data_IF_703446274233
#
_entry.id   IF_703446274233
#
_cell.length_a   1.000
_cell.length_b   1.000
_cell.length_c   1.000
_cell.angle_alpha   90.00
_cell.angle_beta   90.00
_cell.angle_gamma   90.00
#
_symmetry.space_group_name_H-M   'P 1'
#
loop_
_entity.id
_entity.type
_entity.pdbx_description
1 polymer ?
#
# COMPACT_ATOMS: atom_id res chain seq x y z
N UNK A 1 -33.29 75.05 -119.15
CA UNK A 1 -34.07 75.89 -119.86
C UNK A 1 -33.41 77.55 -119.85
N UNK A 2 -32.50 77.66 -118.42
CA UNK A 2 -31.47 78.82 -117.78
C UNK A 2 -30.47 78.67 -119.36
N UNK A 3 -30.05 77.46 -119.62
CA UNK A 3 -28.97 77.90 -120.97
C UNK A 3 -29.22 78.43 -122.68
N UNK A 4 -30.47 78.12 -122.62
CA UNK A 4 -31.34 78.49 -123.53
C UNK A 4 -31.91 79.73 -123.75
N UNK A 5 -31.82 80.41 -122.40
CA UNK A 5 -32.21 82.21 -122.25
C UNK A 5 -31.09 82.61 -122.54
N UNK A 6 -29.83 82.20 -121.90
CA UNK A 6 -28.77 82.90 -121.74
C UNK A 6 -27.77 83.33 -122.79
N UNK A 7 -28.19 81.65 -123.86
CA UNK A 7 -27.77 82.10 -125.73
C UNK A 7 -28.38 82.73 -126.06
N UNK A 8 -30.27 82.83 -125.72
CA UNK A 8 -30.47 84.08 -126.04
C UNK A 8 -30.22 85.24 -125.91
N UNK A 9 -29.77 85.84 -124.45
CA UNK A 9 -29.61 87.17 -124.35
C UNK A 9 -27.87 87.80 -125.19
N UNK A 10 -26.85 86.47 -125.30
CA UNK A 10 -26.04 86.70 -125.56
C UNK A 10 -26.46 87.07 -127.27
N UNK A 11 -27.04 86.25 -128.28
CA UNK A 11 -27.15 86.05 -129.56
C UNK A 11 -28.00 87.83 -129.61
N UNK A 12 -29.22 88.54 -128.78
CA UNK A 12 -28.98 89.19 -128.77
C UNK A 12 -28.57 90.69 -128.29
N UNK A 13 -27.19 90.31 -127.86
CA UNK A 13 -26.13 91.17 -128.10
C UNK A 13 -25.30 91.03 -129.41
N UNK A 14 -25.12 90.15 -129.47
CA UNK A 14 -24.55 89.93 -130.87
C UNK A 14 -25.56 90.79 -132.22
N UNK A 15 -27.00 90.53 -132.05
CA UNK A 15 -27.59 91.18 -133.23
C UNK A 15 -27.52 92.68 -133.07
N UNK A 16 -27.17 93.33 -131.68
CA UNK A 16 -27.43 94.61 -131.88
C UNK A 16 -26.09 95.30 -132.06
N UNK A 17 -24.76 94.07 -132.02
CA UNK A 17 -23.70 94.92 -132.43
C UNK A 17 -23.35 94.56 -134.08
N UNK A 18 -24.56 93.71 -134.90
CA UNK A 18 -24.46 93.70 -136.19
C UNK A 18 -25.19 94.91 -136.80
N UNK A 19 -26.10 95.00 -136.03
CA UNK A 19 -27.27 96.28 -136.37
C UNK A 19 -26.05 97.91 -136.31
N UNK A 20 -25.57 97.61 -135.24
CA UNK A 20 -24.34 99.02 -135.38
C UNK A 20 -23.44 98.69 -136.07
N UNK A 21 -23.13 97.84 -136.41
CA UNK A 21 -21.65 97.62 -137.75
C UNK A 21 -22.75 97.77 -139.05
N UNK A 22 -23.50 97.36 -139.59
CA UNK A 22 -24.24 97.91 -140.58
C UNK A 22 -25.14 99.07 -140.65
N UNK A 23 -24.90 99.71 -140.28
CA UNK A 23 -25.22 101.10 -140.22
C UNK A 23 -24.49 102.03 -141.20
N UNK A 24 -25.03 102.70 -141.74
CA UNK A 24 -24.43 103.60 -143.14
C UNK A 24 -23.75 104.90 -142.44
N UNK A 25 -22.09 104.74 -142.54
CA UNK A 25 -21.52 105.98 -142.29
C UNK A 25 -21.70 107.17 -142.59
N UNK A 26 -21.75 107.87 -141.92
CA UNK A 26 -21.76 109.54 -142.15
C UNK A 26 -20.40 110.33 -142.59
N UNK A 27 -20.69 110.51 -144.13
CA UNK A 27 -19.26 111.21 -144.19
C UNK A 27 -18.96 112.79 -143.36
N UNK A 28 -18.01 113.14 -142.92
CA UNK A 28 -16.98 113.47 -142.03
C UNK A 28 -17.54 113.40 -140.92
N UNK A 29 -18.03 112.49 -140.64
CA UNK A 29 -18.55 112.46 -139.04
C UNK A 29 -17.74 110.75 -138.47
N UNK A 30 -18.19 110.88 -137.27
CA UNK A 30 -17.38 109.38 -136.70
C UNK A 30 -18.64 108.91 -136.00
N UNK A 31 -20.18 109.42 -136.53
CA UNK A 31 -20.96 108.04 -136.01
C UNK A 31 -21.59 107.23 -137.36
N UNK A 32 -22.37 106.23 -137.23
CA UNK A 32 -22.95 105.59 -137.55
C UNK A 32 -24.77 105.82 -137.61
N UNK A 33 -25.20 106.01 -138.92
CA UNK A 33 -26.63 105.85 -138.84
C UNK A 33 -27.31 104.64 -139.00
N UNK A 34 -28.24 104.44 -137.89
CA UNK A 34 -28.96 103.50 -137.24
C UNK A 34 -30.35 103.30 -137.30
N UNK A 35 -31.09 102.25 -137.56
CA UNK A 35 -32.16 102.11 -137.24
C UNK A 35 -32.91 102.31 -136.19
N UNK A 36 -33.35 103.71 -135.67
CA UNK A 36 -33.16 103.79 -134.07
C UNK A 36 -34.85 102.70 -133.63
N UNK A 37 -35.08 101.93 -134.50
CA UNK A 37 -36.29 101.36 -133.91
C UNK A 37 -35.56 99.94 -133.65
N UNK A 38 -35.46 99.18 -134.66
CA UNK A 38 -34.55 97.99 -134.13
C UNK A 38 -33.67 97.90 -133.07
N UNK A 39 -32.54 98.73 -132.89
CA UNK A 39 -31.72 99.05 -131.92
C UNK A 39 -32.48 99.18 -130.68
N UNK A 40 -33.08 99.92 -130.17
CA UNK A 40 -34.15 100.21 -129.26
C UNK A 40 -34.76 98.89 -128.80
N UNK A 41 -35.37 97.97 -129.64
CA UNK A 41 -36.07 97.24 -129.49
C UNK A 41 -35.35 95.62 -129.23
N UNK A 42 -33.87 95.61 -129.48
CA UNK A 42 -32.87 94.84 -128.88
C UNK A 42 -32.21 95.15 -127.50
N UNK A 43 -32.17 96.48 -127.12
CA UNK A 43 -31.10 97.19 -126.07
C UNK A 43 -33.26 96.49 -124.92
N UNK A 44 -34.36 96.91 -125.10
CA UNK A 44 -35.62 96.36 -124.34
C UNK A 44 -35.57 95.26 -124.23
N UNK A 45 -35.64 94.10 -125.24
CA UNK A 45 -35.37 93.11 -125.08
C UNK A 45 -34.38 92.60 -124.46
N UNK A 46 -33.08 92.81 -124.07
CA UNK A 46 -31.63 92.86 -123.10
C UNK A 46 -32.25 93.35 -121.63
N UNK A 47 -32.73 94.38 -121.61
CA UNK A 47 -32.88 94.85 -120.46
C UNK A 47 -33.63 94.16 -119.61
N UNK A 48 -34.78 93.43 -120.64
CA UNK A 48 -36.00 92.71 -119.79
C UNK A 48 -35.07 90.96 -119.41
N UNK A 49 -34.66 90.79 -120.32
CA UNK A 49 -33.42 89.58 -120.54
C UNK A 49 -33.03 89.30 -119.44
N UNK A 50 -31.85 90.51 -119.50
CA UNK A 50 -30.62 90.31 -118.51
C UNK A 50 -30.87 90.33 -117.17
N UNK A 51 -31.57 91.31 -116.16
CA UNK A 51 -32.04 90.60 -114.77
C UNK A 51 -32.30 89.88 -114.14
N UNK A 52 -33.38 89.37 -114.90
CA UNK A 52 -33.34 87.88 -113.65
C UNK A 52 -32.53 86.83 -114.08
N UNK A 53 -31.83 87.23 -115.18
CA UNK A 53 -30.57 85.66 -115.07
C UNK A 53 -29.58 86.22 -114.38
N UNK A 54 -29.75 87.18 -114.41
CA UNK A 54 -27.85 87.79 -113.07
C UNK A 54 -28.37 87.40 -111.78
N UNK A 55 -30.17 87.94 -111.59
CA UNK A 55 -30.42 87.47 -110.33
C UNK A 55 -30.04 85.95 -109.84
N UNK A 56 -30.66 84.95 -110.68
CA UNK A 56 -30.64 83.25 -110.40
C UNK A 56 -29.31 83.01 -110.82
N UNK A 57 -28.34 83.75 -111.54
CA UNK A 57 -26.31 83.55 -110.84
C UNK A 57 -26.35 83.99 -109.51
N UNK A 58 -26.44 84.78 -109.01
CA UNK A 58 -26.30 85.46 -107.82
C UNK A 58 -27.30 84.82 -106.95
N UNK A 59 -28.23 83.83 -107.43
CA UNK A 59 -28.94 82.86 -106.02
C UNK A 59 -28.03 81.64 -106.05
N UNK A 60 -28.01 81.05 -107.48
CA UNK A 60 -27.04 79.86 -107.38
C UNK A 60 -25.87 80.00 -106.83
N UNK A 61 -25.24 80.69 -106.79
CA UNK A 61 -23.64 81.57 -106.08
C UNK A 61 -23.99 81.37 -104.31
N UNK A 62 -24.97 81.98 -104.11
CA UNK A 62 -25.50 82.12 -103.08
C UNK A 62 -26.00 80.46 -102.21
N UNK A 63 -26.86 79.71 -103.02
CA UNK A 63 -27.09 78.48 -102.76
C UNK A 63 -25.77 77.36 -102.71
N UNK A 64 -24.99 77.87 -103.74
CA UNK A 64 -23.86 76.86 -103.45
C UNK A 64 -22.50 77.14 -102.48
N UNK A 65 -22.41 78.81 -101.74
CA UNK A 65 -21.86 78.95 -100.94
C UNK A 65 -22.76 78.57 -99.56
N UNK A 66 -24.08 78.33 -99.59
CA UNK A 66 -24.78 77.82 -98.25
C UNK A 66 -24.48 76.66 -98.25
N UNK A 67 -24.67 75.88 -99.22
CA UNK A 67 -24.06 74.35 -99.09
C UNK A 67 -22.70 73.90 -98.80
N UNK A 68 -21.51 74.57 -99.65
CA UNK A 68 -20.13 74.80 -99.18
C UNK A 68 -20.07 74.86 -97.29
N UNK A 69 -20.79 75.80 -96.59
CA UNK A 69 -20.68 75.85 -95.38
C UNK A 69 -21.53 74.98 -94.34
N UNK A 70 -22.51 74.32 -94.83
CA UNK A 70 -23.42 73.27 -94.91
C UNK A 70 -22.23 72.50 -94.50
N UNK A 71 -21.80 71.54 -95.47
CA UNK A 71 -20.96 70.37 -95.73
C UNK A 71 -19.75 70.48 -95.13
N UNK A 72 -18.90 71.79 -94.78
CA UNK A 72 -17.94 72.45 -93.94
C UNK A 72 -18.32 71.92 -92.61
N UNK A 73 -19.59 72.61 -91.70
CA UNK A 73 -19.54 72.57 -90.78
C UNK A 73 -20.17 71.39 -90.48
N UNK A 74 -20.86 70.08 -91.42
CA UNK A 74 -21.19 68.62 -91.11
C UNK A 74 -19.66 67.91 -91.06
N UNK A 75 -18.51 68.56 -92.00
CA UNK A 75 -17.23 67.75 -92.37
C UNK A 75 -16.67 67.82 -90.58
N UNK A 76 -16.84 69.14 -90.26
CA UNK A 76 -16.41 69.71 -88.80
C UNK A 76 -17.03 69.07 -87.41
N UNK A 77 -18.11 68.63 -87.64
CA UNK A 77 -18.78 68.02 -86.41
C UNK A 77 -18.21 66.25 -86.62
N UNK A 78 -18.07 66.02 -88.29
CA UNK A 78 -17.71 64.44 -87.99
C UNK A 78 -16.31 64.27 -87.81
N UNK A 79 -15.75 65.36 -87.93
CA UNK A 79 -14.17 65.35 -87.44
C UNK A 79 -14.03 65.93 -85.67
N UNK A 80 -14.87 65.93 -85.33
CA UNK A 80 -14.74 66.33 -84.40
C UNK A 80 -15.14 65.21 -83.27
N UNK A 81 -16.43 64.76 -83.97
CA UNK A 81 -17.05 62.89 -83.10
C UNK A 81 -15.96 61.86 -83.70
N UNK A 82 -15.00 62.02 -84.34
CA UNK A 82 -14.55 60.95 -84.49
C UNK A 82 -12.90 61.15 -83.92
N UNK A 83 -12.66 62.78 -83.25
CA UNK A 83 -11.50 62.60 -82.45
C UNK A 83 -11.92 62.23 -81.11
N UNK A 84 -13.23 62.75 -80.32
CA UNK A 84 -13.32 62.22 -79.37
C UNK A 84 -14.18 60.95 -79.20
N UNK A 85 -14.50 60.21 -80.20
CA UNK A 85 -14.38 58.31 -79.75
C UNK A 85 -12.98 58.01 -79.63
N UNK A 86 -12.03 58.57 -81.29
CA UNK A 86 -10.56 58.16 -80.72
C UNK A 86 -9.84 58.32 -79.55
N UNK A 87 -10.35 59.38 -79.24
CA UNK A 87 -9.36 59.88 -77.51
C UNK A 87 -10.02 58.71 -76.53
N UNK A 88 -11.84 58.87 -76.19
CA UNK A 88 -12.19 57.63 -75.71
C UNK A 88 -11.70 55.98 -75.49
N UNK A 89 -11.28 55.75 -76.97
CA UNK A 89 -11.05 54.35 -76.95
C UNK A 89 -9.74 54.23 -76.58
N UNK A 90 -9.26 55.21 -77.07
CA UNK A 90 -7.39 55.58 -76.32
C UNK A 90 -7.54 55.26 -74.71
N UNK A 91 -7.86 56.06 -74.31
CA UNK A 91 -8.31 56.35 -72.56
C UNK A 91 -8.90 54.75 -72.12
N UNK A 92 -9.82 54.32 -72.92
CA UNK A 92 -10.17 52.96 -72.19
C UNK A 92 -9.26 51.62 -72.34
N UNK A 93 -8.34 51.83 -73.59
CA UNK A 93 -7.09 50.80 -73.81
C UNK A 93 -6.20 50.78 -72.88
N UNK A 94 -6.09 52.01 -72.56
CA UNK A 94 -4.82 52.84 -71.36
C UNK A 94 -5.61 52.04 -70.02
N UNK A 95 -6.36 52.59 -69.57
CA UNK A 95 -6.83 52.22 -68.24
C UNK A 95 -7.50 50.52 -68.62
N UNK A 96 -7.40 49.53 -69.34
CA UNK A 96 -8.04 48.10 -68.95
C UNK A 96 -6.12 47.34 -68.63
N UNK A 97 -5.30 48.08 -70.20
CA UNK A 97 -3.87 47.49 -69.77
C UNK A 97 -3.45 47.50 -68.12
N UNK A 98 -3.78 49.00 -67.97
CA UNK A 98 -2.80 49.32 -66.44
C UNK A 98 -3.73 48.79 -65.49
N UNK A 99 -5.49 47.59 -65.82
CA UNK A 99 -5.54 47.20 -64.71
C UNK A 99 -5.09 45.85 -65.17
N UNK A 100 -5.48 45.22 -66.20
CA UNK A 100 -4.59 44.25 -66.47
C UNK A 100 -3.32 43.94 -66.08
N UNK A 101 -2.52 44.91 -65.96
CA UNK A 101 -1.10 45.36 -65.12
C UNK A 101 -0.92 44.76 -63.43
N UNK A 102 -2.54 45.72 -62.98
CA UNK A 102 -1.91 45.89 -61.94
C UNK A 102 -2.94 44.35 -61.29
N UNK A 103 -3.81 43.90 -61.67
CA UNK A 103 -4.17 42.72 -61.52
C UNK A 103 -3.19 41.02 -61.90
N UNK A 104 -2.94 41.53 -62.36
CA UNK A 104 -1.07 40.25 -62.66
C UNK A 104 -0.35 40.60 -61.72
N UNK A 105 0.62 41.90 -61.43
CA UNK A 105 0.69 42.17 -60.18
C UNK A 105 0.25 41.70 -58.74
N UNK A 106 -1.23 41.49 -58.54
CA UNK A 106 -1.66 41.12 -57.11
C UNK A 106 -1.62 40.25 -57.01
N UNK A 107 -2.23 39.34 -58.41
CA UNK A 107 -2.08 38.04 -58.33
C UNK A 107 -0.44 37.52 -57.98
N UNK A 108 0.62 37.91 -58.32
CA UNK A 108 1.87 37.34 -58.48
C UNK A 108 2.00 37.53 -56.83
N UNK A 109 1.87 38.89 -56.43
CA UNK A 109 2.02 39.09 -55.30
C UNK A 109 1.28 37.64 -54.01
N UNK A 110 0.26 37.59 -54.22
CA UNK A 110 -0.72 37.06 -53.68
C UNK A 110 -0.12 35.52 -53.76
N UNK A 111 0.66 35.02 -55.08
CA UNK A 111 1.32 33.83 -55.02
C UNK A 111 2.56 33.60 -54.15
N UNK A 112 3.29 34.43 -54.48
CA UNK A 112 4.41 34.80 -53.48
C UNK A 112 4.26 34.74 -52.08
N UNK A 113 3.13 35.17 -51.59
CA UNK A 113 2.54 35.81 -50.23
C UNK A 113 2.33 34.25 -49.42
N UNK A 114 1.47 33.70 -50.80
CA UNK A 114 1.14 31.97 -50.30
C UNK A 114 2.05 31.08 -50.60
N UNK A 115 2.89 31.28 -50.81
CA UNK A 115 4.27 30.29 -51.31
C UNK A 115 5.11 30.48 -49.83
N UNK A 116 5.42 31.64 -49.34
CA UNK A 116 5.92 32.23 -48.01
C UNK A 116 5.05 31.59 -46.90
N UNK A 117 3.93 31.75 -46.98
CA UNK A 117 3.61 31.15 -45.73
C UNK A 117 3.45 29.51 -45.27
N UNK A 118 3.52 28.88 -47.07
CA UNK A 118 3.45 27.59 -46.95
C UNK A 118 4.65 26.98 -46.40
N UNK A 119 5.81 27.93 -46.45
CA UNK A 119 6.77 27.45 -46.43
C UNK A 119 7.38 27.00 -44.98
N UNK A 120 6.94 28.94 -44.28
CA UNK A 120 6.94 29.02 -42.81
C UNK A 120 6.01 27.86 -41.87
N UNK A 121 4.79 27.67 -42.74
CA UNK A 121 4.17 26.30 -42.04
C UNK A 121 4.90 25.42 -42.07
N UNK A 122 5.08 24.75 -43.08
CA UNK A 122 6.15 23.56 -43.25
C UNK A 122 7.25 23.65 -42.16
N UNK A 123 8.10 24.54 -42.27
CA UNK A 123 8.96 24.44 -41.36
C UNK A 123 8.73 24.50 -39.86
N UNK A 124 7.78 25.38 -39.58
CA UNK A 124 7.29 25.17 -37.89
C UNK A 124 6.43 24.09 -37.80
N UNK A 125 6.21 23.33 -38.61
CA UNK A 125 5.84 22.16 -38.32
C UNK A 125 6.41 21.02 -38.06
N UNK A 126 7.36 20.93 -38.80
CA UNK A 126 9.26 20.08 -38.82
C UNK A 126 9.46 20.41 -37.99
N UNK A 127 9.83 21.65 -37.19
CA UNK A 127 10.51 22.39 -36.05
C UNK A 127 9.67 21.19 -34.77
N UNK A 128 7.98 21.73 -34.41
CA UNK A 128 6.96 21.37 -33.72
C UNK A 128 7.77 19.71 -33.71
N UNK A 129 7.61 18.68 -35.14
CA UNK A 129 7.75 17.59 -35.04
C UNK A 129 9.13 17.26 -34.55
N UNK A 130 10.01 17.38 -34.62
CA UNK A 130 11.30 17.43 -34.34
C UNK A 130 11.74 17.53 -32.81
N UNK A 131 11.11 18.59 -32.10
CA UNK A 131 11.39 19.28 -30.89
C UNK A 131 10.48 18.37 -30.26
N UNK A 132 9.28 17.65 -30.27
CA UNK A 132 8.10 16.32 -29.67
C UNK A 132 8.72 15.21 -29.81
N UNK A 133 9.57 14.68 -31.21
CA UNK A 133 10.70 13.70 -30.97
C UNK A 133 11.17 13.88 -30.50
N UNK A 134 12.64 15.04 -29.63
CA UNK A 134 13.49 14.67 -28.55
C UNK A 134 12.79 14.96 -27.45
N UNK A 135 11.73 15.38 -27.05
CA UNK A 135 11.35 15.46 -25.72
C UNK A 135 10.56 13.70 -25.23
N UNK A 136 10.14 13.00 -26.48
CA UNK A 136 9.62 11.57 -26.52
C UNK A 136 11.08 11.01 -26.47
N UNK A 137 12.28 10.89 -26.92
CA UNK A 137 13.55 10.22 -26.70
C UNK A 137 14.02 10.97 -25.10
N UNK A 138 13.58 11.89 -24.85
CA UNK A 138 14.48 12.21 -23.44
C UNK A 138 13.39 11.97 -22.31
N UNK A 139 12.35 11.46 -22.45
CA UNK A 139 10.91 10.78 -21.56
C UNK A 139 11.43 9.23 -21.86
N UNK A 140 11.81 9.12 -22.48
CA UNK A 140 12.36 7.26 -22.58
C UNK A 140 13.50 7.14 -22.00
N UNK A 141 14.26 7.90 -22.26
CA UNK A 141 15.91 8.17 -21.82
C UNK A 141 15.34 8.02 -20.06
N UNK A 142 15.19 8.61 -19.57
CA UNK A 142 14.60 9.24 -17.79
C UNK A 142 13.55 7.55 -17.55
N UNK A 143 12.75 7.11 -18.52
CA UNK A 143 11.83 6.07 -17.75
C UNK A 143 12.58 5.31 -17.87
N UNK A 144 14.02 4.59 -18.88
CA UNK A 144 15.04 3.54 -19.05
C UNK A 144 15.83 3.56 -18.18
N UNK A 145 16.60 4.90 -17.87
CA UNK A 145 17.31 4.99 -16.12
C UNK A 145 16.19 4.80 -14.99
N UNK A 146 15.55 5.51 -14.43
CA UNK A 146 14.53 5.01 -13.30
C UNK A 146 14.65 3.48 -13.45
N UNK A 147 13.74 2.56 -14.09
CA UNK A 147 13.41 1.40 -14.53
C UNK A 147 14.59 0.60 -13.86
N UNK A 148 16.10 1.04 -14.72
CA UNK A 148 17.52 0.47 -14.05
C UNK A 148 17.63 0.52 -12.49
N UNK A 149 17.32 1.97 -12.43
CA UNK A 149 17.44 2.04 -11.14
C UNK A 149 16.64 1.48 -9.54
N UNK A 150 15.21 1.33 -10.45
CA UNK A 150 14.47 0.70 -9.87
C UNK A 150 14.67 -1.21 -9.13
N UNK A 151 15.38 -1.42 -10.62
CA UNK A 151 15.82 -2.70 -10.66
C UNK A 151 16.93 -3.14 -9.67
N UNK A 152 18.33 -1.78 -9.65
CA UNK A 152 18.86 -2.02 -8.53
C UNK A 152 18.27 -2.27 -7.64
N UNK A 153 17.49 -1.12 -6.75
CA UNK A 153 17.28 -1.04 -5.52
C UNK A 153 16.15 -2.03 -4.87
N UNK A 154 15.33 -2.92 -6.21
CA UNK A 154 14.60 -3.80 -5.80
C UNK A 154 15.49 -5.14 -5.44
N UNK A 155 17.04 -5.04 -6.38
CA UNK A 155 17.88 -6.72 -6.11
C UNK A 155 18.83 -5.93 -4.79
N UNK A 156 18.99 -4.96 -4.26
CA UNK A 156 19.40 -4.98 -2.79
C UNK A 156 18.63 -4.93 -1.87
N UNK A 157 17.17 -4.55 -2.22
CA UNK A 157 16.32 -5.24 -1.14
C UNK A 157 16.24 -6.44 -1.08
N UNK A 158 16.19 -6.99 -1.72
CA UNK A 158 16.28 -8.56 -1.64
C UNK A 158 17.26 -8.91 -1.16
N UNK A 159 18.63 -8.67 -1.26
CA UNK A 159 19.60 -9.02 -0.92
C UNK A 159 19.53 -8.81 0.43
N UNK A 160 19.60 -7.80 0.81
CA UNK A 160 19.09 -7.13 2.36
C UNK A 160 17.98 -8.07 3.27
N UNK A 161 17.13 -8.76 2.27
CA UNK A 161 16.03 -9.36 3.47
C UNK A 161 16.88 -10.66 3.42
N UNK A 162 17.54 -10.98 2.63
CA UNK A 162 18.30 -12.50 2.48
C UNK A 162 18.98 -12.69 3.78
N UNK A 163 19.80 -11.21 3.59
CA UNK A 163 20.89 -11.53 4.75
C UNK A 163 20.03 -11.57 5.98
N UNK A 164 19.47 -10.97 6.50
CA UNK A 164 18.38 -10.69 7.79
C UNK A 164 17.77 -11.55 7.75
N UNK A 165 17.08 -12.50 6.86
CA UNK A 165 16.48 -13.68 7.25
C UNK A 165 17.41 -14.71 7.16
N UNK A 166 19.04 -14.69 7.35
CA UNK A 166 20.05 -15.54 7.17
C UNK A 166 20.32 -15.52 9.08
N UNK A 167 20.64 -14.01 9.38
CA UNK A 167 21.02 -13.88 10.64
C UNK A 167 20.34 -14.16 11.46
N UNK A 168 18.68 -13.94 11.03
CA UNK A 168 17.34 -14.39 12.24
C UNK A 168 17.45 -15.95 12.26
N UNK A 169 17.47 -16.81 11.21
CA UNK A 169 18.12 -18.32 11.78
C UNK A 169 18.86 -18.39 12.16
N UNK A 170 20.41 -17.74 11.88
CA UNK A 170 21.43 -18.21 12.88
C UNK A 170 20.93 -17.86 14.31
N UNK A 171 20.43 -16.71 14.48
CA UNK A 171 19.67 -16.73 16.44
C UNK A 171 18.90 -17.39 16.61
N UNK A 172 17.67 -17.32 16.15
CA UNK A 172 16.90 -18.72 16.30
C UNK A 172 17.89 -20.08 16.42
N UNK A 173 18.71 -20.64 15.62
CA UNK A 173 19.42 -21.56 15.79
C UNK A 173 20.42 -21.75 17.42
N UNK A 174 21.23 -20.85 17.56
CA UNK A 174 21.56 -20.70 18.31
C UNK A 174 20.79 -20.14 19.83
N UNK A 175 19.85 -19.71 20.07
CA UNK A 175 19.14 -19.93 21.19
C UNK A 175 18.61 -21.29 21.05
N UNK A 176 18.44 -21.69 20.23
CA UNK A 176 17.17 -23.74 20.50
C UNK A 176 18.49 -24.79 21.04
N UNK A 177 19.73 -24.15 20.61
CA UNK A 177 21.26 -24.88 20.85
C UNK A 177 21.66 -24.44 22.65
N UNK A 178 21.60 -23.30 22.64
CA UNK A 178 21.05 -22.83 24.51
C UNK A 178 20.50 -23.24 25.46
N UNK A 179 19.32 -23.30 24.26
CA UNK A 179 17.90 -23.78 25.45
C UNK A 179 18.43 -25.28 25.37
N UNK A 180 18.69 -26.15 24.54
CA UNK A 180 18.85 -27.72 24.88
C UNK A 180 20.25 -27.87 25.83
N UNK A 181 21.16 -26.65 25.44
CA UNK A 181 22.48 -27.27 26.91
C UNK A 181 22.12 -26.76 27.99
N UNK A 182 20.92 -25.86 28.74
CA UNK A 182 20.43 -25.38 29.56
C UNK A 182 19.52 -26.83 30.15
N UNK A 183 18.85 -27.56 29.66
CA UNK A 183 17.95 -28.55 29.88
C UNK A 183 18.65 -29.73 29.72
N UNK A 184 19.99 -29.72 29.50
CA UNK A 184 20.81 -31.17 28.84
C UNK A 184 21.40 -30.66 30.66
N UNK A 185 22.04 -29.89 31.03
CA UNK A 185 22.27 -29.33 32.25
C UNK A 185 21.79 -29.66 33.55
N UNK A 186 20.59 -29.03 33.42
CA UNK A 186 19.18 -29.70 34.52
C UNK A 186 18.94 -30.44 34.50
N UNK A 187 19.11 -31.92 33.43
CA UNK A 187 18.90 -32.94 33.26
C UNK A 187 20.24 -33.51 34.38
N UNK A 188 21.31 -33.68 33.77
CA UNK A 188 22.94 -33.76 34.63
C UNK A 188 22.59 -33.62 36.27
N UNK A 189 22.06 -32.03 36.60
CA UNK A 189 21.65 -32.01 37.78
C UNK A 189 20.53 -32.85 38.33
N UNK A 190 19.84 -32.84 38.32
CA UNK A 190 18.35 -34.11 38.23
C UNK A 190 19.31 -35.53 38.86
N UNK A 191 19.94 -35.49 37.55
CA UNK A 191 20.71 -37.38 37.80
C UNK A 191 21.40 -37.54 38.95
N UNK A 192 22.53 -36.38 39.29
CA UNK A 192 23.32 -36.50 40.20
C UNK A 192 22.61 -36.07 41.79
N UNK A 193 21.80 -35.52 41.69
CA UNK A 193 20.91 -35.22 42.91
C UNK A 193 20.17 -36.65 42.97
N UNK A 194 19.35 -37.43 42.78
CA UNK A 194 18.54 -38.53 42.16
C UNK A 194 19.63 -39.53 42.90
N UNK A 195 20.85 -39.77 42.55
CA UNK A 195 22.07 -40.54 42.51
C UNK A 195 22.07 -40.27 44.60
N UNK A 196 22.58 -39.10 44.77
CA UNK A 196 22.92 -38.91 46.05
C UNK A 196 21.93 -39.14 47.06
N UNK A 197 20.33 -38.82 46.00
CA UNK A 197 19.37 -39.58 47.67
C UNK A 197 19.23 -40.59 47.40
N UNK A 198 19.45 -41.52 46.11
CA UNK A 198 19.31 -43.10 46.87
C UNK A 198 20.50 -43.39 47.41
N UNK A 199 21.73 -42.66 47.14
CA UNK A 199 22.78 -43.47 47.92
C UNK A 199 22.79 -43.32 49.72
N UNK A 200 22.22 -41.92 50.14
CA UNK A 200 21.51 -41.30 51.40
C UNK A 200 20.97 -42.87 51.37
N UNK A 201 19.59 -42.65 51.08
CA UNK A 201 18.20 -44.03 51.30
C UNK A 201 18.79 -45.24 51.42
N UNK A 202 19.39 -45.51 50.62
CA UNK A 202 20.65 -46.70 51.07
C UNK A 202 21.42 -46.96 52.04
N UNK A 203 22.08 -45.89 52.50
CA UNK A 203 22.89 -45.73 53.70
C UNK A 203 21.85 -45.79 55.06
N UNK A 204 21.02 -45.13 55.13
CA UNK A 204 19.66 -44.82 55.72
C UNK A 204 18.93 -46.31 56.55
N UNK A 205 18.92 -46.98 55.21
CA UNK A 205 17.81 -48.43 55.41
C UNK A 205 19.29 -48.98 55.87
N UNK A 206 20.60 -49.59 55.56
CA UNK A 206 21.13 -50.48 55.90
C UNK A 206 21.77 -49.94 57.22
N UNK A 207 21.42 -48.44 57.69
CA UNK A 207 21.53 -48.26 59.25
C UNK A 207 20.56 -48.45 60.06
N UNK A 208 19.44 -48.46 59.16
CA UNK A 208 18.10 -49.33 60.59
C UNK A 208 18.23 -50.32 60.58
N UNK A 209 18.57 -51.31 59.27
CA UNK A 209 18.45 -52.88 59.20
C UNK A 209 19.93 -52.75 60.60
N UNK A 210 21.22 -52.43 60.10
CA UNK A 210 21.89 -52.66 61.50
C UNK A 210 21.51 -52.56 62.55
N UNK A 211 20.67 -51.47 63.12
CA UNK A 211 19.96 -51.05 64.36
C UNK A 211 19.40 -52.11 64.89
N UNK A 212 18.21 -52.10 64.07
CA UNK A 212 17.36 -53.64 64.01
C UNK A 212 17.85 -55.01 64.04
N UNK A 213 19.27 -55.29 63.79
CA UNK A 213 19.61 -56.31 64.29
C UNK A 213 20.63 -56.26 65.31
N UNK A 214 21.03 -55.43 65.65
CA UNK A 214 21.64 -54.82 67.42
C UNK A 214 20.66 -54.63 68.24
N UNK A 215 19.64 -54.13 68.13
CA UNK A 215 18.51 -54.44 69.00
C UNK A 215 17.85 -55.77 69.39
N UNK A 216 17.61 -56.51 68.03
CA UNK A 216 17.49 -58.28 68.51
C UNK A 216 18.70 -59.01 69.01
N UNK A 217 19.71 -58.55 68.77
CA UNK A 217 20.72 -59.62 69.49
C UNK A 217 20.89 -59.20 70.87
N UNK A 218 20.54 -58.13 71.44
CA UNK A 218 20.61 -57.57 72.87
C UNK A 218 19.77 -57.89 73.51
N UNK A 219 18.37 -57.93 72.31
CA UNK A 219 17.08 -58.66 73.27
C UNK A 219 17.33 -60.03 73.42
N UNK A 220 17.75 -60.76 72.21
CA UNK A 220 17.75 -62.34 72.61
C UNK A 220 19.14 -62.49 73.52
N UNK A 221 20.14 -62.04 73.83
CA UNK A 221 21.05 -61.83 74.98
C UNK A 221 20.78 -61.49 76.57
N UNK A 222 19.76 -60.84 76.33
CA UNK A 222 18.47 -60.16 77.55
C UNK A 222 17.74 -61.13 77.95
N UNK A 223 17.07 -61.83 77.06
CA UNK A 223 16.20 -63.56 77.13
C UNK A 223 16.91 -64.04 77.76
N UNK A 224 18.08 -64.58 77.11
CA UNK A 224 19.54 -65.66 77.45
C UNK A 224 19.62 -65.49 79.64
N UNK A 225 19.75 -64.60 79.23
CA UNK A 225 20.24 -63.84 80.78
C UNK A 225 19.37 -63.73 81.86
N UNK A 226 17.73 -63.67 81.11
CA UNK A 226 16.73 -63.96 82.13
C UNK A 226 16.49 -64.99 82.35
N UNK A 227 16.59 -65.94 81.21
CA UNK A 227 16.21 -67.50 81.68
C UNK A 227 16.86 -68.55 82.29
N UNK A 228 18.00 -67.91 82.01
CA UNK A 228 19.67 -68.29 82.85
C UNK A 228 19.18 -67.70 84.67
N UNK A 229 19.13 -66.53 84.76
CA UNK A 229 18.78 -66.04 86.37
C UNK A 229 17.78 -66.95 86.76
N UNK A 230 16.38 -67.09 86.10
CA UNK A 230 15.42 -67.82 86.22
C UNK A 230 15.59 -69.14 86.61
N UNK A 231 16.32 -69.63 85.66
CA UNK A 231 16.86 -71.40 86.31
C UNK A 231 17.90 -71.25 87.57
N UNK A 232 18.58 -70.15 87.16
CA UNK A 232 19.46 -70.30 89.13
C UNK A 232 18.64 -70.10 90.25
N UNK A 233 17.51 -68.67 89.56
CA UNK A 233 16.54 -68.75 91.41
C UNK A 233 15.65 -70.31 91.52
N UNK A 234 15.28 -70.78 90.38
CA UNK A 234 14.38 -71.70 90.17
C UNK A 234 15.66 -72.87 90.64
N UNK A 235 16.93 -73.30 90.55
CA UNK A 235 17.77 -74.11 91.29
C UNK A 235 17.93 -73.50 93.16
N UNK A 236 18.39 -73.11 93.12
CA UNK A 236 18.13 -72.38 94.62
C UNK A 236 17.38 -72.31 95.95
N UNK A 237 15.91 -72.36 95.00
CA UNK A 237 14.75 -72.34 95.57
C UNK A 237 14.72 -74.27 96.02
N UNK A 238 14.66 -75.20 95.05
CA UNK A 238 14.86 -76.43 94.92
C UNK A 238 15.19 -76.40 95.99
N UNK A 239 17.19 -76.23 95.66
CA UNK A 239 17.90 -76.26 97.02
C UNK A 239 17.97 -76.43 98.33
N UNK A 240 17.17 -75.00 98.46
CA UNK A 240 16.37 -74.18 99.69
C UNK A 240 15.58 -75.20 100.29
N UNK A 241 14.42 -75.82 99.22
CA UNK A 241 13.41 -76.71 99.58
C UNK A 241 14.03 -77.89 100.37
N UNK A 242 14.70 -78.76 99.56
CA UNK A 242 15.31 -79.65 99.62
C UNK A 242 15.78 -79.56 101.16
N UNK A 243 16.77 -78.92 101.20
CA UNK A 243 17.17 -78.40 102.78
C UNK A 243 16.06 -78.44 103.92
N UNK A 244 15.33 -77.40 103.89
CA UNK A 244 14.22 -77.40 104.61
C UNK A 244 13.38 -78.71 104.44
N UNK A 245 13.33 -79.75 103.78
CA UNK A 245 12.80 -81.12 103.55
C UNK A 245 13.71 -81.35 104.75
N UNK A 246 14.34 -81.61 104.96
CA UNK A 246 15.66 -82.38 105.29
C UNK A 246 16.05 -81.69 106.69
N UNK A 247 15.73 -80.74 107.06
CA UNK A 247 15.79 -80.26 108.22
C UNK A 247 14.37 -80.62 108.91
N UNK A 248 13.20 -80.50 108.55
CA UNK A 248 11.66 -81.15 109.25
C UNK A 248 12.07 -82.36 108.98
N UNK A 249 12.50 -83.41 108.06
CA UNK A 249 12.53 -84.47 108.66
C UNK A 249 13.32 -85.14 109.37
N UNK A 250 14.52 -84.65 109.92
CA UNK A 250 15.55 -84.31 110.76
C UNK A 250 14.93 -83.99 112.24
N UNK A 251 14.14 -83.14 112.28
CA UNK A 251 13.51 -82.83 113.73
C UNK A 251 12.19 -83.43 113.52
N UNK A 252 11.12 -84.06 112.88
CA UNK A 252 10.57 -85.31 113.33
C UNK A 252 11.16 -86.98 113.52
N UNK A 253 12.18 -86.82 112.80
CA UNK A 253 12.87 -88.27 113.37
C UNK A 253 13.40 -88.06 114.89
N UNK A 254 14.48 -86.69 115.19
CA UNK A 254 14.71 -86.52 116.86
C UNK A 254 12.92 -86.51 117.85
N UNK A 255 12.19 -85.83 117.09
CA UNK A 255 10.95 -86.18 118.20
C UNK A 255 10.20 -87.51 117.65
N UNK A 256 10.22 -88.36 116.83
CA UNK A 256 9.91 -89.67 116.99
C UNK A 256 10.52 -90.63 117.25
N UNK A 257 12.14 -90.02 117.75
CA UNK A 257 12.91 -90.93 118.95
C UNK A 257 12.83 -90.21 119.96
N UNK A 258 12.38 -89.21 120.71
CA UNK A 258 11.94 -88.36 121.72
C UNK A 258 10.69 -89.62 121.91
N UNK A 259 9.55 -89.94 121.19
CA UNK A 259 8.25 -90.82 121.42
C UNK A 259 8.63 -91.88 121.95
N UNK A 260 9.84 -92.67 121.15
CA UNK A 260 10.19 -94.09 121.04
C UNK A 260 10.77 -94.05 122.82
N UNK A 261 11.62 -93.15 123.07
CA UNK A 261 11.66 -93.46 124.31
C UNK A 261 10.80 -93.25 125.52
N UNK A 262 9.66 -92.41 124.76
CA UNK A 262 8.31 -92.32 125.98
C UNK A 262 7.70 -93.71 126.15
N UNK A 263 7.67 -94.32 124.72
CA UNK A 263 6.96 -95.57 124.68
C UNK A 263 8.01 -96.66 125.03
N UNK A 264 9.29 -96.93 125.31
CA UNK A 264 9.66 -98.03 125.47
C UNK A 264 9.99 -97.55 127.22
N UNK A 265 10.03 -96.59 127.96
CA UNK A 265 9.48 -96.09 129.02
C UNK A 265 8.42 -96.96 129.88
N UNK A 266 7.10 -96.40 128.55
CA UNK A 266 5.88 -97.15 129.11
C UNK A 266 6.16 -98.56 129.54
N UNK A 267 6.64 -99.36 128.55
CA UNK A 267 7.33 -100.66 128.31
C UNK A 267 7.66 -101.24 129.23
N UNK A 268 8.19 -100.39 129.90
CA UNK A 268 9.48 -100.82 131.55
C UNK A 268 8.96 -100.22 132.42
N UNK A 269 7.65 -99.94 132.75
CA UNK A 269 6.87 -99.74 133.33
C UNK A 269 5.91 -101.25 133.66
N UNK A 270 5.38 -101.33 132.61
CA UNK A 270 4.29 -102.57 131.98
C UNK A 270 4.99 -103.97 132.50
N UNK A 271 6.62 -103.87 132.08
CA UNK A 271 7.58 -105.49 132.39
C UNK A 271 7.31 -105.27 133.84
N UNK A 272 7.80 -104.62 134.50
CA UNK A 272 7.65 -104.33 136.00
C UNK A 272 6.48 -105.07 136.74
N UNK A 273 5.25 -105.25 135.91
CA UNK A 273 3.95 -105.11 136.85
C UNK A 273 3.33 -106.92 136.72
N UNK A 274 3.94 -107.27 136.19
CA UNK A 274 3.69 -109.17 135.92
C UNK A 274 4.39 -110.44 136.60
N UNK A 275 4.80 -109.84 137.80
CA UNK A 275 5.91 -111.16 138.49
C UNK A 275 6.05 -110.78 139.83
N UNK A 276 4.91 -110.68 140.55
CA UNK A 276 4.33 -111.20 142.41
C UNK A 276 3.04 -111.23 142.24
N UNK A 277 2.53 -112.38 142.74
CA UNK A 277 1.20 -112.98 142.98
C UNK A 277 0.94 -112.42 144.90
N UNK A 278 -0.30 -112.67 145.45
CA UNK A 278 -1.19 -112.09 145.34
C UNK A 278 -2.16 -111.45 146.53
N UNK A 279 -2.97 -110.60 146.34
CA UNK A 279 -4.59 -110.52 147.74
C UNK A 279 -3.78 -110.01 148.66
N UNK A 280 -4.43 -108.75 149.34
CA UNK A 280 -5.11 -108.09 150.61
C UNK A 280 -4.25 -106.95 150.98
N UNK A 281 -5.33 -105.76 151.18
CA UNK A 281 -6.12 -105.43 151.41
C UNK A 281 -6.65 -103.83 151.03
N UNK A 282 -7.49 -103.07 149.98
CA UNK A 282 -9.08 -102.64 150.70
C UNK A 282 -8.61 -101.10 151.40
N UNK A 283 -8.37 -100.02 151.22
CA UNK A 283 -9.30 -99.28 151.25
C UNK A 283 -8.89 -97.72 150.69
N UNK A 284 -9.83 -96.69 150.49
CA UNK A 284 -10.37 -95.62 150.59
C UNK A 284 -9.29 -94.69 149.41
N UNK A 285 -10.26 -93.96 148.44
CA UNK A 285 -11.41 -93.35 148.30
C UNK A 285 -10.89 -91.27 148.79
N UNK A 286 -10.96 -90.47 147.68
CA UNK A 286 -11.16 -88.73 148.45
C UNK A 286 -9.72 -88.38 147.82
N UNK A 287 -9.26 -87.36 147.31
CA UNK A 287 -10.54 -86.14 146.99
C UNK A 287 -10.08 -84.89 146.04
N UNK A 288 -10.72 -84.47 145.26
CA UNK A 288 -10.80 -82.55 145.14
C UNK A 288 -9.68 -82.22 144.76
N UNK A 289 -9.31 -81.53 143.61
CA UNK A 289 -10.51 -80.39 143.25
C UNK A 289 -9.69 -79.53 142.74
N UNK A 290 -10.10 -79.05 141.46
CA UNK A 290 -9.48 -77.04 141.32
C UNK A 290 -8.43 -76.82 140.56
N UNK A 291 -8.30 -76.13 139.99
CA UNK A 291 -8.89 -74.57 139.13
C UNK A 291 -8.26 -74.15 137.76
N UNK A 292 -9.06 -73.68 136.65
CA UNK A 292 -9.20 -72.59 136.41
C UNK A 292 -8.33 -71.39 135.91
N UNK A 293 -8.40 -71.45 134.45
CA UNK A 293 -8.49 -70.04 133.73
C UNK A 293 -8.05 -69.15 134.35
N UNK A 294 -7.28 -67.79 133.89
CA UNK A 294 -7.83 -67.00 132.86
C UNK A 294 -7.16 -66.24 131.83
N UNK A 295 -7.69 -65.98 130.62
CA UNK A 295 -8.09 -64.45 130.68
C UNK A 295 -7.02 -63.68 130.46
N UNK A 296 -6.28 -62.69 129.30
CA UNK A 296 -7.13 -61.50 128.81
C UNK A 296 -6.26 -60.42 127.60
N UNK A 297 -6.79 -60.58 126.68
CA UNK A 297 -6.84 -59.02 125.90
C UNK A 297 -6.11 -57.78 126.52
N UNK A 298 -5.44 -57.29 125.39
CA UNK A 298 -5.54 -55.91 125.15
C UNK A 298 -4.70 -56.15 123.87
N UNK A 299 -5.74 -55.05 122.77
CA UNK A 299 -6.04 -54.13 122.50
C UNK A 299 -5.53 -52.67 122.11
N UNK A 300 -5.71 -52.14 120.76
CA UNK A 300 -5.43 -50.76 120.26
C UNK A 300 -3.67 -50.43 120.23
N UNK A 301 -3.88 -50.00 118.56
CA UNK A 301 -4.18 -48.16 118.15
C UNK A 301 -3.08 -48.30 118.13
N UNK A 302 -2.33 -47.26 116.98
CA UNK A 302 -3.08 -46.05 115.97
C UNK A 302 -1.98 -46.04 115.57
N UNK A 303 -2.44 -45.71 113.97
CA UNK A 303 -1.97 -44.41 113.18
C UNK A 303 -0.92 -43.12 113.58
N UNK A 304 -0.35 -42.40 112.22
CA UNK A 304 -0.44 -42.12 110.69
C UNK A 304 0.53 -41.34 110.70
N UNK A 305 0.39 -41.01 109.41
CA UNK A 305 0.89 -39.41 108.93
C UNK A 305 2.55 -39.41 108.72
N UNK A 306 3.25 -39.45 107.84
CA UNK A 306 2.87 -37.65 107.21
C UNK A 306 4.04 -38.25 105.30
N UNK A 307 3.25 -38.29 104.02
CA UNK A 307 3.27 -36.97 103.15
C UNK A 307 4.26 -36.82 102.56
N UNK A 308 4.32 -36.63 101.54
CA UNK A 308 4.71 -35.82 100.16
C UNK A 308 4.83 -36.21 98.72
N UNK A 309 3.82 -36.38 97.71
CA UNK A 309 3.03 -35.43 96.81
C UNK A 309 4.13 -35.11 96.16
N UNK A 310 3.68 -35.02 94.68
CA UNK A 310 3.51 -34.16 93.59
C UNK A 310 4.78 -33.46 92.59
N UNK A 311 4.09 -34.01 91.51
CA UNK A 311 4.36 -33.10 90.20
C UNK A 311 6.13 -33.28 89.91
N UNK A 312 6.24 -34.33 88.96
CA UNK A 312 6.14 -33.98 87.29
C UNK A 312 6.62 -34.65 86.13
#
# INVERSE_FOLDING_TARGET
>A
MAEAQLTSVLDQLDQLEDIVLDGTRVPFSGGRLVNEQDAIELIDALREALPPQLAQAEELVAKKDEFIGQARQQAEELLQQAKAQREQLINSQAIRQEAERQGAELREQGRQQGEQLLTQARQQLAKAEQEHQARMAQMEQQFSQRRQQLEQEALQRRQQLDQEALELKRQLAEQHEQSRQQSLTELEKIRQEAMRLQQSSQAEAERVQNDALQFRQQTQQQCEALISRSRQEAATIQEGANRYAEQVLTELEGRLKDMGQVVVAGRRELVRLQAVDPTTLVQQARSNEEQAVPISRARRAAERIKRAAGQR
#
